data_IF_158348363595
#
_entry.id   IF_158348363595
#
_cell.length_a   1.000
_cell.length_b   1.000
_cell.length_c   1.000
_cell.angle_alpha   90.00
_cell.angle_beta   90.00
_cell.angle_gamma   90.00
#
_symmetry.space_group_name_H-M   'P 1'
#
loop_
_entity.id
_entity.type
_entity.pdbx_description
1 polymer ?
#
# COMPACT_ATOMS: atom_id res chain seq x y z
N UNK A 1 -8.06 15.65 -8.68
CA UNK A 1 -7.19 14.84 -8.61
C UNK A 1 -6.06 14.19 -7.56
N UNK A 2 -6.27 12.95 -6.44
CA UNK A 2 -6.27 12.87 -5.16
C UNK A 2 -4.56 12.99 -5.25
N UNK A 3 -3.77 13.94 -4.67
CA UNK A 3 -2.35 13.78 -4.38
C UNK A 3 -1.91 12.77 -3.54
N UNK A 4 -0.27 12.71 -3.93
CA UNK A 4 0.61 11.45 -3.21
C UNK A 4 0.79 11.94 -1.34
N UNK A 5 0.40 13.04 -0.76
CA UNK A 5 0.28 13.70 0.08
C UNK A 5 -0.95 13.70 0.72
N UNK A 6 -2.02 13.33 -0.05
CA UNK A 6 -3.32 13.10 0.71
C UNK A 6 -3.27 11.56 0.61
N UNK A 7 -3.05 10.38 -0.09
CA UNK A 7 -2.88 9.29 -0.04
C UNK A 7 -1.90 9.01 0.97
N UNK A 8 -1.34 9.98 1.42
CA UNK A 8 -0.21 9.38 2.34
C UNK A 8 -0.81 9.50 3.95
N UNK A 9 -1.65 10.92 3.91
CA UNK A 9 -2.47 11.55 4.78
C UNK A 9 -3.65 10.10 5.05
N UNK A 10 -4.38 9.42 4.26
CA UNK A 10 -5.08 8.69 4.51
C UNK A 10 -4.59 7.56 4.86
N UNK A 11 -3.71 6.99 4.41
CA UNK A 11 -2.62 5.89 5.06
C UNK A 11 -2.14 6.25 6.92
N UNK A 12 -2.00 7.28 6.90
CA UNK A 12 -1.35 7.69 8.59
C UNK A 12 -3.04 7.81 9.92
N UNK A 13 -4.27 8.18 8.58
CA UNK A 13 -5.44 8.10 9.34
C UNK A 13 -5.92 6.78 9.79
N UNK A 14 -4.77 5.90 9.70
CA UNK A 14 -5.42 4.20 10.31
C UNK A 14 -4.75 3.92 11.39
N UNK A 15 -5.59 3.24 12.06
CA UNK A 15 -5.02 3.02 13.52
C UNK A 15 -3.43 2.76 13.72
N UNK A 16 -2.67 3.11 14.73
CA UNK A 16 -1.37 3.00 14.93
C UNK A 16 -0.22 3.31 13.91
N UNK A 17 -0.86 3.63 12.78
CA UNK A 17 0.23 4.23 11.78
C UNK A 17 0.92 5.22 11.64
N UNK A 18 2.35 4.88 11.36
CA UNK A 18 3.45 6.10 11.48
C UNK A 18 3.81 6.21 10.09
N UNK A 19 4.76 7.56 9.58
CA UNK A 19 5.24 7.44 8.30
C UNK A 19 7.01 7.35 8.60
N UNK A 20 7.70 6.36 8.26
CA UNK A 20 9.00 6.62 8.01
C UNK A 20 9.15 7.11 6.31
N UNK A 21 11.39 6.90 6.50
CA UNK A 21 11.85 6.92 5.33
C UNK A 21 13.24 6.27 5.14
N UNK A 22 12.95 5.27 5.09
CA UNK A 22 14.35 4.00 5.41
C UNK A 22 15.63 4.59 4.61
N UNK A 23 15.12 5.10 3.33
CA UNK A 23 15.80 6.07 2.55
C UNK A 23 15.41 7.07 1.77
N UNK A 24 16.58 8.17 1.42
CA UNK A 24 16.32 9.32 1.21
C UNK A 24 15.40 9.15 -0.49
N UNK A 25 14.06 10.22 0.36
CA UNK A 25 12.76 9.99 -1.12
C UNK A 25 11.70 8.72 -1.07
N UNK A 26 12.25 7.79 -0.12
CA UNK A 26 11.38 6.54 0.52
C UNK A 26 10.47 6.33 0.91
N UNK A 27 9.62 7.34 1.02
CA UNK A 27 8.31 7.43 1.85
C UNK A 27 7.71 6.81 1.97
N UNK A 28 7.10 6.08 3.29
CA UNK A 28 6.47 4.39 3.55
C UNK A 28 5.26 5.00 4.91
N UNK A 29 4.46 4.38 4.70
CA UNK A 29 3.74 4.42 5.79
C UNK A 29 3.57 2.90 6.63
N UNK A 30 3.96 2.90 7.80
CA UNK A 30 4.27 1.39 8.86
C UNK A 30 3.05 1.67 9.73
N UNK A 31 2.89 0.17 10.60
CA UNK A 31 1.78 -0.05 11.18
C UNK A 31 2.99 -1.31 11.86
N UNK A 32 3.02 -0.99 13.60
CA UNK A 32 4.26 -1.61 14.25
C UNK A 32 5.54 -1.04 13.35
N UNK A 33 6.42 -2.36 12.99
CA UNK A 33 7.32 -2.57 13.12
C UNK A 33 7.33 -3.12 11.21
N UNK A 34 6.38 -2.85 10.36
CA UNK A 34 6.19 -3.67 9.43
C UNK A 34 5.55 -2.21 7.96
N UNK A 35 5.89 -2.56 6.91
CA UNK A 35 4.94 -1.38 6.03
C UNK A 35 4.20 -2.13 5.72
N UNK A 36 3.27 -1.02 5.12
CA UNK A 36 1.76 -1.03 4.64
C UNK A 36 1.58 -0.65 3.14
N UNK A 37 2.20 0.16 3.27
CA UNK A 37 2.35 1.27 1.98
C UNK A 37 3.90 1.98 1.33
N UNK A 38 4.41 1.35 0.09
CA UNK A 38 5.35 2.44 -0.36
C UNK A 38 4.53 3.43 -1.01
N UNK A 39 5.29 4.47 -1.26
CA UNK A 39 4.81 6.02 -1.30
C UNK A 39 5.83 6.54 -2.32
N UNK A 40 7.29 6.57 -1.77
CA UNK A 40 8.36 6.84 -2.66
C UNK A 40 8.14 7.92 -3.21
N UNK A 41 8.62 8.53 -4.35
CA UNK A 41 8.47 9.76 -4.85
C UNK A 41 6.86 10.34 -5.16
N UNK A 42 6.06 9.45 -4.42
CA UNK A 42 4.74 10.02 -5.10
C UNK A 42 3.68 9.47 -6.49
N UNK A 43 4.76 8.83 -7.34
CA UNK A 43 4.41 8.64 -9.16
C UNK A 43 3.51 7.23 -9.38
N UNK A 44 3.31 6.73 -8.03
CA UNK A 44 3.12 5.28 -7.64
C UNK A 44 2.78 5.11 -6.40
N UNK A 45 2.04 3.82 -5.77
CA UNK A 45 1.79 3.52 -4.48
C UNK A 45 2.15 1.46 -4.18
N UNK A 46 2.82 1.30 -3.31
CA UNK A 46 3.20 -0.14 -3.57
C UNK A 46 2.11 0.02 -2.48
N UNK A 47 1.46 -1.83 -2.14
CA UNK A 47 0.87 -2.05 -1.67
C UNK A 47 -0.11 -3.60 -1.47
N UNK A 48 -0.10 -4.23 -0.50
CA UNK A 48 -0.12 -5.71 -0.27
C UNK A 48 -1.14 -6.09 -0.34
N UNK A 49 -1.23 -7.36 -1.30
CA UNK A 49 -2.75 -7.19 -1.90
C UNK A 49 -3.11 -9.21 -1.59
N UNK A 50 -2.63 -9.87 -0.88
CA UNK A 50 -2.76 -11.17 -0.61
C UNK A 50 -1.67 -11.82 -0.73
N UNK A 51 -1.69 -12.96 -1.53
CA UNK A 51 -1.40 -13.88 -1.97
C UNK A 51 -0.57 -13.28 -3.65
N UNK A 52 -0.02 -13.98 -4.38
CA UNK A 52 0.81 -13.89 -5.83
C UNK A 52 -0.56 -13.71 -6.89
N UNK A 53 -1.60 -15.07 -6.17
CA UNK A 53 -2.58 -15.18 -7.02
C UNK A 53 -3.84 -14.21 -7.03
N UNK A 54 -3.98 -13.31 -5.61
CA UNK A 54 -5.05 -12.27 -5.59
C UNK A 54 -4.30 -11.49 -6.09
N UNK A 55 -3.35 -10.89 -6.13
CA UNK A 55 -2.31 -9.46 -6.72
C UNK A 55 -2.93 -9.48 -8.08
N UNK A 56 -2.60 -10.99 -8.80
CA UNK A 56 -2.58 -11.15 -10.01
C UNK A 56 -3.83 -11.00 -10.78
N UNK A 57 -4.99 -11.16 -9.94
CA UNK A 57 -6.71 -10.38 -10.38
C UNK A 57 -6.66 -9.00 -10.37
N UNK A 58 -5.39 -8.68 -9.64
CA UNK A 58 -5.60 -7.03 -9.47
C UNK A 58 -5.05 -6.51 -10.84
N UNK A 59 -3.58 -6.89 -11.21
CA UNK A 59 -3.30 -6.58 -12.28
C UNK A 59 -4.01 -6.92 -13.32
N UNK A 60 -5.42 -7.67 -13.21
CA UNK A 60 -6.31 -7.73 -14.46
C UNK A 60 -7.02 -6.85 -14.71
N UNK A 61 -7.50 -6.49 -13.44
CA UNK A 61 -8.63 -5.67 -12.82
C UNK A 61 -8.13 -4.19 -13.50
N UNK A 62 -6.84 -3.56 -12.91
CA UNK A 62 -6.53 -2.67 -13.32
C UNK A 62 -5.08 -2.25 -14.26
N UNK A 63 -5.16 -3.27 -15.24
CA UNK A 63 -4.57 -3.53 -16.68
C UNK A 63 -4.07 -1.97 -17.10
N UNK A 64 -2.62 -1.88 -16.99
CA UNK A 64 -1.98 -0.13 -17.38
C UNK A 64 -1.72 0.96 -16.19
N UNK A 65 -2.82 0.17 -15.20
CA UNK A 65 -2.31 1.11 -13.85
C UNK A 65 -1.70 0.54 -12.95
N UNK A 66 -1.63 -0.92 -12.90
CA UNK A 66 -1.30 -1.92 -11.86
C UNK A 66 0.08 -2.77 -12.60
N UNK A 67 0.99 -3.04 -11.78
CA UNK A 67 2.40 -3.88 -12.02
C UNK A 67 2.33 -4.72 -10.74
N UNK A 68 3.32 -5.40 -10.95
CA UNK A 68 4.05 -6.28 -9.86
C UNK A 68 5.36 -5.56 -9.50
N UNK A 69 5.20 -5.48 -8.26
CA UNK A 69 6.21 -5.04 -7.45
C UNK A 69 7.27 -5.21 -7.47
N UNK A 70 8.66 -4.63 -8.08
CA UNK A 70 10.17 -4.96 -7.65
C UNK A 70 10.49 -5.77 -6.38
N UNK A 71 11.14 -6.71 -6.80
CA UNK A 71 11.39 -7.71 -5.68
C UNK A 71 10.97 -8.37 -4.71
N UNK A 72 10.13 -7.53 -4.14
CA UNK A 72 9.27 -8.31 -2.87
C UNK A 72 7.92 -8.43 -3.63
N UNK A 73 7.08 -8.40 -5.34
CA UNK A 73 6.00 -8.74 -5.79
C UNK A 73 5.48 -10.58 -5.64
N UNK A 74 6.33 -11.27 -5.22
CA UNK A 74 6.24 -12.89 -5.56
C UNK A 74 5.38 -12.61 -4.35
N UNK A 75 5.52 -12.25 -3.21
CA UNK A 75 5.16 -12.03 -1.51
C UNK A 75 3.74 -11.27 -2.03
N UNK A 76 3.00 -10.90 -3.19
CA UNK A 76 2.19 -10.30 -3.50
C UNK A 76 1.85 -8.97 -3.40
N UNK A 77 2.81 -8.14 -3.37
CA UNK A 77 3.04 -6.79 -3.40
C UNK A 77 2.74 -6.64 -4.83
N UNK A 78 1.81 -5.68 -5.13
CA UNK A 78 1.32 -4.70 -6.80
C UNK A 78 1.59 -2.87 -6.14
N UNK A 79 2.17 -3.01 -7.39
CA UNK A 79 2.30 -0.89 -7.59
C UNK A 79 1.08 -0.50 -8.50
N UNK A 80 0.62 0.50 -7.74
CA UNK A 80 -0.50 1.23 -8.50
C UNK A 80 -0.25 2.53 -8.97
N UNK A 81 -0.39 2.91 -10.17
CA UNK A 81 0.28 4.71 -10.39
C UNK A 81 -0.93 5.44 -9.36
N UNK A 82 -0.30 6.89 -9.32
CA UNK A 82 -1.37 7.04 -9.01
C UNK A 82 -1.90 8.95 -9.54
N UNK A 83 -2.18 8.24 -10.91
CA UNK A 83 -2.45 9.51 -11.64
C UNK A 83 -3.97 9.75 -11.95
N UNK A 84 -4.47 9.01 -11.39
CA UNK A 84 -6.02 9.19 -11.15
C UNK A 84 -7.00 8.65 -12.12
N UNK A 85 -6.24 7.55 -12.99
CA UNK A 85 -6.69 6.19 -13.07
C UNK A 85 -7.54 5.51 -12.34
N UNK A 86 -7.03 5.05 -11.02
CA UNK A 86 -7.55 4.47 -10.50
C UNK A 86 -8.95 5.08 -9.52
N UNK A 87 -9.96 4.84 -9.56
CA UNK A 87 -10.74 5.64 -8.62
C UNK A 87 -10.51 5.78 -7.44
N UNK A 88 -10.60 6.71 -6.51
CA UNK A 88 -10.45 7.06 -5.51
C UNK A 88 -11.00 6.36 -4.38
N UNK A 89 -12.32 6.02 -4.47
CA UNK A 89 -12.79 4.87 -3.67
C UNK A 89 -12.08 3.19 -3.49
N UNK A 90 -12.29 3.26 -5.22
CA UNK A 90 -11.17 2.07 -5.20
C UNK A 90 -9.65 1.88 -4.54
N UNK A 91 -8.96 3.12 -4.65
CA UNK A 91 -7.72 3.31 -4.24
C UNK A 91 -7.87 3.18 -1.99
N UNK A 92 -9.07 3.35 -2.13
CA UNK A 92 -9.12 3.34 -0.09
C UNK A 92 -9.00 1.93 0.00
N UNK A 93 -10.20 1.35 -0.59
CA UNK A 93 -10.11 -0.30 -0.47
C UNK A 93 -9.18 -0.99 -0.64
N UNK A 94 -7.49 -0.68 -1.83
CA UNK A 94 -6.66 -1.35 -1.52
C UNK A 94 -5.65 -1.07 -0.87
N UNK A 95 -5.71 -0.06 -0.22
CA UNK A 95 -4.74 0.37 0.98
C UNK A 95 -5.89 -0.23 2.32
N UNK A 96 -6.78 -0.13 2.35
CA UNK A 96 -7.38 -0.75 3.58
C UNK A 96 -6.68 -2.36 3.71
N UNK A 97 -6.73 -2.79 2.60
CA UNK A 97 -6.13 -4.56 2.37
C UNK A 97 -5.07 -4.25 2.37
N UNK A 98 -4.38 -3.37 2.26
CA UNK A 98 -2.75 -3.74 2.73
C UNK A 98 -2.50 -3.75 3.96
N UNK A 99 -3.33 -2.76 4.58
CA UNK A 99 -3.46 -2.61 6.11
C UNK A 99 -3.57 -4.04 7.23
N UNK A 100 -5.12 -4.04 6.87
CA UNK A 100 -5.17 -5.11 7.18
C UNK A 100 -4.88 -6.58 7.34
N UNK A 101 -4.06 -6.54 6.22
CA UNK A 101 -3.34 -8.07 5.88
C UNK A 101 -2.19 -7.57 6.43
N UNK A 102 -1.28 -6.41 6.54
CA UNK A 102 -0.35 -6.21 7.54
C UNK A 102 -0.29 -6.65 8.60
N UNK A 103 -1.20 -5.88 9.64
CA UNK A 103 -1.62 -5.97 10.91
C UNK A 103 -1.84 -7.41 10.99
N UNK A 104 -3.09 -8.16 10.32
CA UNK A 104 -2.66 -9.47 10.56
C UNK A 104 -1.23 -10.40 11.04
N UNK A 105 0.08 -9.72 10.00
CA UNK A 105 0.86 -10.32 10.70
C UNK A 105 1.78 -10.12 11.69
N UNK A 106 1.20 -9.23 12.31
CA UNK A 106 1.99 -8.30 13.70
C UNK A 106 1.37 -9.49 14.89
N UNK A 107 2.21 -9.21 16.35
CA UNK A 107 2.15 -10.37 17.09
C UNK A 107 0.56 -9.74 17.94
N UNK A 108 -0.42 -10.39 18.41
CA UNK A 108 -1.63 -10.03 18.79
C UNK A 108 -0.91 -8.78 19.50
N UNK A 109 -0.05 -8.74 20.38
CA UNK A 109 0.17 -8.01 21.52
C UNK A 109 0.57 -5.96 20.87
N UNK A 110 0.76 -6.33 19.72
CA UNK A 110 1.52 -5.37 18.82
C UNK A 110 0.09 -4.98 17.79
N UNK A 111 -0.69 -5.08 17.66
CA UNK A 111 -1.95 -4.94 16.71
C UNK A 111 -2.78 -3.57 17.47
N UNK A 112 -2.61 -2.45 16.89
CA UNK A 112 -3.68 -1.46 16.82
C UNK A 112 -5.09 -1.84 17.55
N UNK A 113 -5.41 -1.41 18.55
CA UNK A 113 -6.51 -1.56 19.14
C UNK A 113 -8.01 -1.76 18.13
#
# INVERSE_FOLDING_TARGET
>A
MVSQTEWLGYCLCKPGAWQDEPGEGDVVAKVGDKIFAFLGDGSAIGLKCGDREAADLLLDRYRGAASKTAYIGQHGWNTFTLDGTIPPDEMRDLIDTSYRLIVAKLPKSKRPA
#
